data_IF_265135676486
#
_entry.id   IF_265135676486
#
_cell.length_a   1.000
_cell.length_b   1.000
_cell.length_c   1.000
_cell.angle_alpha   90.00
_cell.angle_beta   90.00
_cell.angle_gamma   90.00
#
_symmetry.space_group_name_H-M   'P 1'
#
loop_
_entity.id
_entity.type
_entity.pdbx_description
1 polymer ?
#
# COMPACT_ATOMS: atom_id res chain seq x y z
N UNK A 1 16.18 8.10 -4.87
CA UNK A 1 14.93 6.86 -5.57
C UNK A 1 14.08 6.58 -4.28
N UNK A 2 12.49 6.50 -4.87
CA UNK A 2 11.41 6.47 -4.04
C UNK A 2 11.10 5.24 -3.82
N UNK A 3 11.17 5.11 -2.27
CA UNK A 3 11.27 3.76 -1.76
C UNK A 3 9.18 3.55 -1.53
N UNK A 4 8.61 2.75 -2.11
CA UNK A 4 7.23 2.72 -1.83
C UNK A 4 6.45 1.35 -1.63
N UNK A 5 5.59 1.34 -0.87
CA UNK A 5 4.71 0.15 -0.25
C UNK A 5 3.98 0.02 -1.02
N UNK A 6 2.82 -1.24 -1.15
CA UNK A 6 1.83 -1.67 -1.88
C UNK A 6 1.15 -2.86 -1.06
N UNK A 7 0.08 -2.65 -0.66
CA UNK A 7 -0.66 -3.41 0.01
C UNK A 7 -1.90 -3.43 -0.32
N UNK A 8 -2.44 -4.92 0.03
CA UNK A 8 -4.11 -5.02 -0.52
C UNK A 8 -4.85 -5.43 1.11
N UNK A 9 -6.06 -4.76 1.61
CA UNK A 9 -6.57 -5.51 2.28
C UNK A 9 -7.57 -6.75 2.08
N UNK A 10 -8.07 -7.01 3.05
CA UNK A 10 -8.64 -8.13 3.34
C UNK A 10 -10.29 -8.01 2.27
N UNK A 11 -10.63 -7.11 2.07
CA UNK A 11 -11.81 -6.49 1.03
C UNK A 11 -11.11 -6.58 -0.49
N UNK A 12 -10.32 -6.78 -0.90
CA UNK A 12 -9.67 -6.77 -2.17
C UNK A 12 -9.39 -4.76 -2.41
N UNK A 13 -9.14 -3.84 -1.97
CA UNK A 13 -8.84 -2.77 -1.88
C UNK A 13 -7.74 -2.62 -2.45
N UNK A 14 -6.85 -2.07 -3.01
CA UNK A 14 -5.40 -2.13 -3.37
C UNK A 14 -4.88 -0.33 -3.13
N UNK A 15 -3.92 -0.55 -2.22
CA UNK A 15 -3.29 1.10 -2.26
C UNK A 15 -1.55 1.18 -2.27
N UNK A 16 -1.56 2.64 -2.63
CA UNK A 16 0.30 2.66 -2.81
C UNK A 16 0.20 3.33 -1.84
N UNK A 17 1.82 3.35 -0.80
CA UNK A 17 1.78 4.04 0.52
C UNK A 17 3.18 4.40 0.26
N UNK A 18 3.66 5.94 0.93
CA UNK A 18 4.99 5.90 0.85
C UNK A 18 5.79 5.75 2.21
N UNK A 19 5.17 4.77 2.87
CA UNK A 19 5.76 4.92 3.87
C UNK A 19 5.15 3.63 4.40
N UNK A 20 5.90 2.71 4.92
CA UNK A 20 5.53 0.91 5.41
C UNK A 20 4.27 1.20 6.19
N UNK A 21 3.27 0.26 5.43
CA UNK A 21 2.06 0.73 5.93
C UNK A 21 1.94 -1.01 7.39
N UNK A 22 1.24 -0.83 8.00
CA UNK A 22 0.99 -1.72 8.83
C UNK A 22 -0.91 -1.96 9.19
N UNK A 23 -0.73 -3.57 9.61
CA UNK A 23 -2.14 -3.73 9.84
C UNK A 23 -2.59 -3.03 11.18
N UNK A 24 -3.69 -2.43 10.95
CA UNK A 24 -4.72 -1.69 11.65
C UNK A 24 -5.13 -2.52 13.14
N UNK A 25 -4.90 -2.40 14.03
CA UNK A 25 -5.53 -2.73 15.28
C UNK A 25 -6.77 -2.50 15.89
N UNK A 26 -7.38 -1.55 15.22
CA UNK A 26 -8.57 -1.27 15.55
C UNK A 26 -9.45 -1.89 14.50
N UNK A 27 -9.36 -2.27 13.27
CA UNK A 27 -10.01 -2.64 12.33
C UNK A 27 -9.55 -3.96 11.83
N UNK A 28 -9.80 -4.94 11.36
CA UNK A 28 -9.28 -6.61 10.76
C UNK A 28 -8.89 -6.21 9.48
N UNK A 29 -7.98 -6.60 9.13
CA UNK A 29 -8.08 -6.72 7.41
C UNK A 29 -7.60 -5.65 6.77
N UNK A 30 -7.36 -4.55 7.30
CA UNK A 30 -7.13 -3.05 6.95
C UNK A 30 -5.64 -2.91 7.23
N UNK A 31 -5.03 -2.26 6.16
CA UNK A 31 -3.36 -1.91 6.31
C UNK A 31 -3.77 0.14 6.62
N UNK A 32 -2.87 0.11 6.89
CA UNK A 32 -2.75 1.95 7.41
C UNK A 32 -1.27 2.03 7.70
N UNK A 33 -1.05 3.15 7.13
CA UNK A 33 -0.05 4.17 7.03
C UNK A 33 0.07 5.14 7.85
N UNK A 34 1.18 5.90 8.64
CA UNK A 34 1.68 6.72 9.07
C UNK A 34 1.21 6.65 10.42
N UNK A 35 2.05 7.93 11.39
CA UNK A 35 1.73 7.86 12.98
C UNK A 35 1.03 9.28 13.01
N UNK A 36 0.42 9.10 13.93
CA UNK A 36 -0.87 10.69 14.63
C UNK A 36 0.04 11.66 14.10
N UNK A 37 -0.70 12.78 13.60
CA UNK A 37 -0.50 13.79 13.31
C UNK A 37 0.87 13.80 11.93
N UNK A 38 1.53 12.92 11.23
CA UNK A 38 2.33 12.78 10.33
C UNK A 38 1.39 12.48 9.35
N UNK A 39 1.78 13.53 7.96
CA UNK A 39 1.60 13.37 7.00
C UNK A 39 2.08 12.00 5.97
N UNK A 40 1.14 11.51 5.14
CA UNK A 40 1.64 10.28 4.58
C UNK A 40 0.66 10.31 2.85
N UNK A 41 1.49 10.27 2.23
CA UNK A 41 0.76 9.76 0.85
C UNK A 41 0.53 8.04 0.54
N UNK A 42 -1.17 8.62 0.53
CA UNK A 42 -1.54 7.10 0.05
C UNK A 42 -2.33 7.62 -1.09
N UNK A 43 -2.22 6.47 -2.09
CA UNK A 43 -3.08 5.94 -3.52
C UNK A 43 -3.51 5.32 -3.47
N UNK A 44 -4.85 5.38 -3.82
CA UNK A 44 -6.06 4.14 -4.52
C UNK A 44 -5.63 3.50 -5.75
N UNK A 45 -5.36 2.72 -5.54
CA UNK A 45 -5.42 1.96 -6.98
C UNK A 45 -7.14 0.85 -7.48
N UNK A 46 -6.52 0.57 -8.31
CA UNK A 46 -7.64 -0.41 -9.56
C UNK A 46 -7.21 -1.51 -8.44
N UNK A 47 -8.39 -2.16 -8.27
CA UNK A 47 -8.40 -3.69 -7.34
C UNK A 47 -7.87 -4.62 -8.37
N UNK A 48 -7.73 -4.30 -9.74
CA UNK A 48 -8.07 -5.24 -10.74
C UNK A 48 -5.82 -5.08 -10.82
N UNK A 49 -5.61 -3.90 -10.53
CA UNK A 49 -3.73 -4.37 -10.90
C UNK A 49 -3.36 -5.19 -9.70
N UNK A 50 -2.11 -5.40 -10.17
CA UNK A 50 -1.22 -6.64 -9.50
C UNK A 50 -1.86 -7.30 -8.60
N UNK A 51 -2.36 -8.03 -9.35
CA UNK A 51 -3.07 -9.25 -8.79
C UNK A 51 -2.31 -10.58 -7.88
N UNK A 52 -0.51 -10.37 -7.93
CA UNK A 52 -0.01 -11.18 -7.34
C UNK A 52 0.24 -10.75 -5.67
N UNK A 53 -0.30 -9.11 -5.71
CA UNK A 53 -0.44 -8.56 -4.15
C UNK A 53 -1.68 -9.05 -3.58
N UNK A 54 -1.66 -10.02 -2.58
CA UNK A 54 -2.26 -10.62 -1.94
C UNK A 54 -2.74 -9.86 -0.65
N UNK A 55 -3.41 -9.85 0.39
CA UNK A 55 -3.25 -8.99 1.93
C UNK A 55 -2.54 -10.22 2.64
N UNK A 56 -2.56 -11.80 2.53
CA UNK A 56 -1.66 -12.55 3.00
C UNK A 56 0.03 -12.26 2.58
N UNK A 57 0.39 -11.39 1.27
CA UNK A 57 1.83 -11.24 1.70
C UNK A 57 2.15 -9.42 1.40
N UNK A 58 0.89 -9.18 2.03
CA UNK A 58 1.05 -7.86 2.12
C UNK A 58 1.92 -7.26 3.51
N UNK A 59 2.73 -6.13 3.54
CA UNK A 59 2.63 -5.13 2.53
C UNK A 59 4.30 -5.62 1.81
N UNK A 60 4.25 -5.09 -0.03
CA UNK A 60 5.50 -5.41 -0.73
C UNK A 60 5.90 -4.04 -0.79
N UNK A 61 7.64 -4.18 -1.33
CA UNK A 61 8.12 -3.10 -1.51
C UNK A 61 8.47 -3.07 -3.51
N UNK A 62 8.08 -1.47 -3.38
CA UNK A 62 8.07 -1.72 -4.97
C UNK A 62 8.75 -0.19 -5.43
N UNK A 63 9.29 -0.06 -6.45
CA UNK A 63 9.99 1.21 -7.20
C UNK A 63 9.04 1.50 -7.84
N UNK A 64 9.15 3.61 -7.51
CA UNK A 64 8.82 3.91 -9.14
C UNK A 64 9.69 4.55 -9.99
N UNK A 65 9.44 3.99 -11.12
CA UNK A 65 10.37 4.06 -12.39
C UNK A 65 9.91 5.22 -13.54
N UNK A 66 10.32 6.43 -13.75
CA UNK A 66 10.10 7.03 -14.94
C UNK A 66 10.50 6.98 -16.47
N UNK A 67 9.07 5.96 -16.85
CA UNK A 67 9.67 5.41 -18.46
C UNK A 67 9.67 6.66 -19.41
N UNK A 68 10.67 6.52 -19.98
CA UNK A 68 10.56 7.30 -21.17
C UNK A 68 10.00 6.57 -22.53
N UNK A 69 9.19 7.50 -23.37
CA UNK A 69 8.70 6.36 -24.46
C UNK A 69 9.31 7.91 -25.77
#
# INVERSE_FOLDING_TARGET
MSKLWIARDKDDSLCLYSKEPKLSEEVDGIWVCGQYGMPVDVIVLPSKMFPEVTFENSPQRVELKLVKQ
#
